data_IF_320811725862
#
_entry.id   IF_320811725862
#
_cell.length_a   1.000
_cell.length_b   1.000
_cell.length_c   1.000
_cell.angle_alpha   90.00
_cell.angle_beta   90.00
_cell.angle_gamma   90.00
#
_symmetry.space_group_name_H-M   'P 1'
#
loop_
_entity.id
_entity.type
_entity.pdbx_description
1 polymer ?
#
# COMPACT_ATOMS: atom_id res chain seq x y z
N UNK A 1 21.65 -19.39 3.62
CA UNK A 1 21.08 -18.81 2.11
C UNK A 1 20.88 -17.20 2.21
N UNK A 2 20.73 -17.12 3.43
CA UNK A 2 20.59 -15.57 3.48
C UNK A 2 22.01 -14.52 3.34
N UNK A 3 23.03 -15.40 3.56
CA UNK A 3 24.38 -14.92 3.70
C UNK A 3 24.82 -14.30 2.11
N UNK A 4 24.30 -15.54 0.88
CA UNK A 4 24.35 -14.98 -0.09
C UNK A 4 23.88 -14.24 -0.95
N UNK A 5 22.35 -13.79 -0.48
CA UNK A 5 21.88 -12.56 -1.12
C UNK A 5 22.61 -10.85 -0.64
N UNK A 6 22.87 -11.14 0.38
CA UNK A 6 24.08 -9.74 1.04
C UNK A 6 25.16 -9.78 0.19
N UNK A 7 26.06 -10.64 -0.71
CA UNK A 7 26.99 -10.48 -1.68
C UNK A 7 26.66 -10.18 -2.91
N UNK A 8 25.58 -10.45 -3.39
CA UNK A 8 24.79 -9.62 -4.68
C UNK A 8 24.42 -8.21 -4.77
N UNK A 9 23.68 -7.78 -3.53
CA UNK A 9 23.60 -6.30 -3.59
C UNK A 9 24.66 -4.96 -3.94
N UNK A 10 25.92 -5.96 -3.75
CA UNK A 10 27.47 -4.79 -3.37
C UNK A 10 28.33 -4.20 -4.92
N UNK A 11 27.98 -5.06 -5.54
CA UNK A 11 28.77 -4.59 -7.26
C UNK A 11 28.45 -5.67 -8.67
N UNK A 12 26.98 -5.26 -8.71
CA UNK A 12 26.36 -5.43 -9.85
C UNK A 12 26.66 -4.36 -10.53
N UNK A 13 27.92 -4.53 -11.18
CA UNK A 13 27.87 -3.49 -12.46
C UNK A 13 27.15 -4.34 -13.24
N UNK A 14 25.77 -3.93 -13.70
CA UNK A 14 25.20 -4.35 -15.13
C UNK A 14 25.97 -3.53 -16.24
N UNK A 15 26.84 -4.00 -16.78
CA UNK A 15 26.86 -3.78 -17.96
C UNK A 15 26.35 -3.43 -18.95
N UNK A 16 25.71 -2.25 -19.36
CA UNK A 16 24.56 -2.13 -20.19
C UNK A 16 24.22 -3.12 -21.51
N UNK A 17 25.37 -3.91 -21.61
CA UNK A 17 25.69 -4.85 -22.56
C UNK A 17 25.12 -6.25 -22.04
N UNK A 18 24.49 -6.16 -21.25
CA UNK A 18 23.82 -8.01 -20.45
C UNK A 18 22.45 -7.54 -20.74
N UNK A 19 21.54 -6.24 -20.66
CA UNK A 19 20.27 -6.06 -20.62
C UNK A 19 19.65 -6.86 -21.63
N UNK A 20 19.91 -6.34 -22.84
CA UNK A 20 19.50 -7.02 -24.40
C UNK A 20 19.50 -8.41 -24.26
N UNK A 21 20.66 -9.41 -23.22
CA UNK A 21 20.60 -10.66 -23.96
C UNK A 21 19.57 -11.00 -22.91
N UNK A 22 18.79 -10.43 -21.41
CA UNK A 22 17.98 -11.26 -20.78
C UNK A 22 16.44 -10.88 -21.39
N UNK A 23 16.41 -10.01 -22.14
CA UNK A 23 15.13 -9.72 -23.09
C UNK A 23 14.70 -10.89 -23.32
N UNK A 24 13.08 -10.69 -22.85
CA UNK A 24 11.92 -12.19 -23.30
C UNK A 24 11.99 -13.10 -22.58
N UNK A 25 13.27 -13.06 -21.37
CA UNK A 25 13.16 -14.35 -20.56
C UNK A 25 12.68 -14.65 -19.40
N UNK A 26 11.90 -13.78 -19.44
CA UNK A 26 10.71 -13.83 -17.99
C UNK A 26 10.18 -15.28 -17.81
N UNK A 27 10.14 -15.44 -17.06
CA UNK A 27 9.45 -17.03 -16.55
C UNK A 27 10.64 -18.28 -17.09
N UNK A 28 11.35 -18.20 -17.93
CA UNK A 28 12.15 -19.12 -18.29
C UNK A 28 13.59 -19.49 -17.20
N UNK A 29 13.87 -20.76 -17.37
CA UNK A 29 15.52 -20.98 -16.65
C UNK A 29 16.54 -20.47 -17.22
N UNK A 30 17.69 -19.93 -17.04
CA UNK A 30 18.71 -19.14 -16.90
C UNK A 30 19.55 -19.93 -16.88
N UNK A 31 20.81 -20.10 -17.15
CA UNK A 31 21.93 -20.18 -16.71
C UNK A 31 22.88 -18.84 -17.19
N UNK A 32 23.67 -18.68 -15.53
CA UNK A 32 24.42 -17.11 -15.57
C UNK A 32 25.74 -17.68 -14.96
N UNK A 33 26.76 -17.13 -16.03
CA UNK A 33 28.35 -17.67 -15.53
C UNK A 33 28.44 -16.06 -14.32
N UNK A 34 28.67 -16.44 -12.96
CA UNK A 34 28.95 -15.49 -12.13
C UNK A 34 30.45 -15.35 -12.16
N UNK A 35 31.18 -14.54 -12.04
CA UNK A 35 32.09 -13.89 -11.18
C UNK A 35 32.42 -13.13 -9.87
N UNK A 36 32.64 -13.66 -8.65
CA UNK A 36 32.70 -13.35 -7.41
C UNK A 36 34.17 -12.39 -7.66
N UNK A 37 34.39 -11.26 -7.57
CA UNK A 37 35.43 -10.34 -7.20
C UNK A 37 35.96 -11.15 -5.92
N UNK A 38 35.55 -11.30 -4.98
CA UNK A 38 36.12 -10.99 -3.44
C UNK A 38 36.73 -12.32 -3.12
N UNK A 39 36.17 -13.47 -3.77
CA UNK A 39 36.91 -15.08 -4.06
C UNK A 39 37.68 -15.05 -5.31
N UNK A 40 37.59 -14.45 -6.07
CA UNK A 40 37.84 -14.73 -7.34
C UNK A 40 37.66 -16.00 -7.92
N UNK A 41 36.64 -16.37 -7.76
CA UNK A 41 36.00 -17.67 -8.29
C UNK A 41 34.82 -17.11 -9.12
N UNK A 42 34.91 -18.45 -10.55
CA UNK A 42 33.19 -18.54 -11.21
C UNK A 42 32.41 -19.34 -10.94
N UNK A 43 31.75 -19.33 -11.10
CA UNK A 43 30.58 -20.56 -10.61
C UNK A 43 29.20 -20.32 -11.69
N UNK A 44 28.54 -21.07 -11.69
CA UNK A 44 27.41 -21.33 -12.58
C UNK A 44 25.90 -20.91 -11.91
N UNK A 45 25.12 -20.09 -11.78
CA UNK A 45 23.66 -20.29 -11.57
C UNK A 45 22.47 -20.29 -12.13
N UNK A 46 21.66 -21.19 -12.09
CA UNK A 46 20.54 -20.92 -12.52
C UNK A 46 19.43 -20.29 -12.00
N UNK A 47 19.20 -19.38 -12.87
CA UNK A 47 17.92 -18.51 -12.59
C UNK A 47 16.35 -18.87 -13.47
N UNK A 48 15.80 -18.11 -12.87
CA UNK A 48 14.44 -17.72 -13.19
C UNK A 48 13.81 -16.25 -13.39
N UNK A 49 14.38 -15.56 -14.59
CA UNK A 49 14.12 -13.78 -14.58
C UNK A 49 12.48 -13.52 -14.33
N UNK A 50 12.45 -12.83 -13.76
CA UNK A 50 10.78 -11.69 -13.25
C UNK A 50 11.01 -10.98 -14.48
N UNK A 51 9.24 -10.70 -14.50
CA UNK A 51 8.76 -9.32 -15.13
C UNK A 51 9.39 -8.35 -14.50
N UNK A 52 9.08 -6.54 -14.68
CA UNK A 52 9.12 -5.15 -14.17
C UNK A 52 8.27 -5.33 -13.20
N UNK A 53 6.82 -6.04 -13.41
CA UNK A 53 5.44 -6.06 -12.75
C UNK A 53 5.68 -6.95 -11.76
N UNK A 54 6.16 -8.18 -11.53
CA UNK A 54 6.46 -8.83 -10.85
C UNK A 54 7.80 -8.58 -9.74
N UNK A 55 8.59 -7.79 -9.87
CA UNK A 55 9.33 -6.92 -9.49
C UNK A 55 8.94 -5.79 -8.46
N UNK A 56 8.62 -4.62 -9.13
CA UNK A 56 7.70 -4.21 -8.67
C UNK A 56 6.70 -4.62 -6.97
N UNK A 57 5.57 -5.46 -7.62
CA UNK A 57 5.16 -6.26 -6.41
C UNK A 57 5.74 -6.79 -5.09
N UNK A 58 7.04 -7.50 -5.69
CA UNK A 58 7.68 -8.04 -4.21
C UNK A 58 8.80 -6.73 -3.66
N UNK A 59 8.47 -5.44 -4.34
CA UNK A 59 9.69 -4.37 -3.46
C UNK A 59 8.52 -3.73 -2.88
N UNK A 60 7.19 -3.56 -3.29
CA UNK A 60 6.04 -2.90 -3.14
C UNK A 60 5.92 -3.87 -1.35
N UNK A 61 5.67 -5.31 -1.65
CA UNK A 61 5.29 -6.07 -0.73
C UNK A 61 6.52 -6.11 0.63
N UNK A 62 7.88 -5.88 0.18
CA UNK A 62 8.87 -5.56 1.09
C UNK A 62 8.82 -4.50 2.05
N UNK A 63 8.47 -3.18 1.11
CA UNK A 63 8.15 -1.85 1.86
C UNK A 63 7.50 -1.91 2.90
N UNK A 64 5.90 -2.59 2.45
CA UNK A 64 5.07 -2.26 3.12
C UNK A 64 5.39 -3.58 4.59
N UNK A 65 5.98 -4.42 4.75
CA UNK A 65 6.50 -5.68 5.68
C UNK A 65 7.72 -4.51 6.70
N UNK A 66 8.62 -3.61 5.81
CA UNK A 66 9.62 -3.46 6.64
C UNK A 66 8.81 -2.13 7.21
N UNK A 67 7.77 -1.53 7.12
CA UNK A 67 6.73 -0.45 7.43
C UNK A 67 5.57 -1.15 8.86
N UNK A 68 5.76 -2.05 8.76
CA UNK A 68 4.80 -3.23 9.18
C UNK A 68 5.88 -3.42 11.01
N UNK A 69 6.77 -3.97 10.70
CA UNK A 69 8.32 -4.23 11.19
C UNK A 69 8.33 -3.00 12.22
N UNK A 70 8.64 -1.83 11.48
CA UNK A 70 9.49 -0.92 11.86
C UNK A 70 8.35 -0.31 13.05
N UNK A 71 6.67 -0.07 12.79
CA UNK A 71 5.35 0.21 13.51
C UNK A 71 5.94 -0.52 14.78
N UNK A 72 5.49 -1.94 14.95
CA UNK A 72 5.20 -3.16 15.62
C UNK A 72 6.42 -2.58 16.52
N UNK A 73 8.43 -2.33 15.98
CA UNK A 73 9.19 -1.96 17.17
C UNK A 73 8.75 -1.06 17.99
N UNK A 74 8.84 -0.10 17.13
CA UNK A 74 8.49 1.09 17.85
C UNK A 74 7.37 1.69 18.64
N UNK A 75 6.31 0.90 18.44
CA UNK A 75 5.24 0.85 19.68
C UNK A 75 4.96 -0.30 20.65
N UNK A 76 6.19 -0.73 20.93
CA UNK A 76 6.33 -2.67 21.67
C UNK A 76 4.87 -3.48 21.27
N UNK A 77 4.90 -3.43 19.97
CA UNK A 77 3.66 -4.31 19.58
C UNK A 77 2.41 -3.60 19.76
N UNK A 78 1.97 -2.37 20.34
CA UNK A 78 0.39 -2.04 20.33
C UNK A 78 0.19 -1.40 19.22
N UNK A 79 0.86 -0.97 18.21
CA UNK A 79 0.48 -0.33 17.43
C UNK A 79 0.19 -1.13 15.66
N UNK A 80 -0.92 -1.25 15.29
CA UNK A 80 -1.08 -1.66 13.52
C UNK A 80 -0.53 -0.88 12.81
N UNK A 81 0.07 -1.26 11.60
CA UNK A 81 0.03 -0.80 10.27
C UNK A 81 -0.80 -1.66 9.07
N UNK A 82 -1.13 -0.60 8.35
CA UNK A 82 -1.70 -1.11 7.29
C UNK A 82 -1.59 0.26 5.92
N UNK A 83 -1.33 -0.47 4.54
CA UNK A 83 -1.33 0.08 3.64
C UNK A 83 -2.46 -0.05 3.02
N UNK A 84 -3.22 1.40 2.34
CA UNK A 84 -3.85 1.42 1.39
C UNK A 84 -3.10 1.89 0.08
N UNK A 85 -2.91 0.35 -0.92
CA UNK A 85 -2.45 0.94 -2.07
C UNK A 85 -2.71 1.70 -3.23
N UNK A 86 -4.26 1.43 -3.36
CA UNK A 86 -5.52 2.08 -4.22
C UNK A 86 -6.52 2.11 -4.00
N UNK A 87 -7.02 3.36 -4.23
CA UNK A 87 -8.53 3.17 -4.03
C UNK A 87 -9.57 2.26 -4.91
N UNK A 88 -9.58 0.97 -4.30
CA UNK A 88 -10.05 0.20 -5.00
C UNK A 88 -10.63 -1.19 -4.38
N UNK A 89 -11.41 -1.78 -4.79
CA UNK A 89 -12.21 -2.92 -3.73
C UNK A 89 -11.17 -4.10 -3.20
N UNK A 90 -10.05 -4.46 -4.45
CA UNK A 90 -9.32 -5.17 -4.00
C UNK A 90 -8.03 -4.91 -2.33
N UNK A 91 -7.73 -3.65 -2.38
CA UNK A 91 -6.62 -2.90 -1.18
C UNK A 91 -8.29 -2.81 -0.30
N UNK A 92 -9.13 -2.64 -0.37
CA UNK A 92 -10.27 -2.65 0.68
C UNK A 92 -10.28 -4.05 0.98
N UNK A 93 -10.77 -4.62 0.63
CA UNK A 93 -10.24 -6.06 0.90
C UNK A 93 -9.12 -6.46 2.06
N UNK A 94 -7.86 -6.41 1.57
CA UNK A 94 -6.81 -6.29 2.40
C UNK A 94 -7.02 -5.63 3.07
N UNK A 95 -6.70 -3.81 3.36
CA UNK A 95 -6.94 -3.39 4.69
C UNK A 95 -7.80 -3.53 5.77
N UNK A 96 -9.48 -4.05 4.76
CA UNK A 96 -10.07 -4.92 6.34
C UNK A 96 -9.59 -6.16 6.62
N UNK A 97 -9.44 -6.99 6.07
CA UNK A 97 -8.78 -8.29 6.47
C UNK A 97 -7.36 -7.80 7.52
N UNK A 98 -6.49 -7.00 7.14
CA UNK A 98 -5.75 -6.49 7.99
C UNK A 98 -6.00 -5.93 9.58
N UNK A 99 -6.90 -4.77 9.19
CA UNK A 99 -7.73 -4.20 10.28
C UNK A 99 -8.33 -5.17 11.45
N UNK A 100 -9.27 -6.40 10.76
CA UNK A 100 -9.82 -6.78 11.94
C UNK A 100 -9.28 -8.38 11.93
N UNK A 101 -8.14 -8.79 11.70
CA UNK A 101 -7.33 -9.70 11.43
C UNK A 101 -6.54 -9.34 12.36
N UNK A 102 -5.00 -8.70 11.86
CA UNK A 102 -4.13 -9.03 12.38
C UNK A 102 -3.83 -8.07 13.53
N UNK A 103 -4.57 -6.71 13.01
CA UNK A 103 -4.47 -5.38 14.02
C UNK A 103 -5.30 -5.71 15.21
N UNK A 104 -6.16 -6.78 15.21
CA UNK A 104 -7.34 -6.62 15.88
C UNK A 104 -7.27 -6.48 17.35
N UNK A 105 -5.83 -7.30 18.12
CA UNK A 105 -5.51 -7.04 19.34
C UNK A 105 -4.74 -5.73 19.15
N UNK A 106 -4.70 -5.21 18.39
CA UNK A 106 -3.80 -3.38 18.19
C UNK A 106 -4.38 -2.46 19.59
N UNK A 107 -3.79 -1.55 20.08
CA UNK A 107 -4.40 -0.60 21.12
C UNK A 107 -4.73 0.48 19.62
N UNK A 108 -4.48 1.04 18.94
CA UNK A 108 -4.30 1.84 17.54
C UNK A 108 -3.92 1.32 16.29
N UNK A 109 -4.55 2.09 14.97
CA UNK A 109 -3.45 1.68 13.97
C UNK A 109 -3.28 2.69 13.49
N UNK A 110 -2.10 2.64 12.28
CA UNK A 110 -1.49 4.01 11.33
C UNK A 110 -2.49 3.27 10.15
N UNK A 111 -2.92 4.17 9.11
CA UNK A 111 -3.77 3.59 7.96
C UNK A 111 -2.81 4.41 6.83
N UNK A 112 -2.35 4.21 6.44
CA UNK A 112 -0.63 4.93 5.66
C UNK A 112 -1.34 4.68 4.02
N UNK A 113 -1.60 6.09 2.94
CA UNK A 113 -2.38 5.91 2.07
C UNK A 113 -1.02 6.52 0.79
N UNK A 114 0.05 6.84 1.74
CA UNK A 114 1.21 7.24 0.67
C UNK A 114 1.52 6.58 -0.41
N UNK A 115 1.51 7.60 -1.29
CA UNK A 115 1.96 6.78 -3.02
C UNK A 115 0.32 6.30 -3.90
N UNK A 116 -0.72 6.74 -3.05
CA UNK A 116 -1.81 6.18 -3.55
C UNK A 116 -2.30 7.03 -4.66
N UNK A 117 -2.33 6.73 -5.87
CA UNK A 117 -2.72 7.05 -7.06
C UNK A 117 -4.76 7.43 -6.64
N UNK A 118 -5.28 7.38 -6.43
CA UNK A 118 -6.76 7.42 -6.19
C UNK A 118 -7.61 6.11 -6.77
N UNK A 119 -8.90 6.17 -7.05
CA UNK A 119 -9.63 5.38 -7.47
C UNK A 119 -10.99 6.04 -6.85
N UNK A 120 -12.12 5.29 -6.38
CA UNK A 120 -13.12 4.92 -5.61
C UNK A 120 -13.10 4.12 -4.57
N UNK A 121 -12.76 4.94 -3.17
CA UNK A 121 -12.85 3.75 -1.28
C UNK A 121 -12.80 4.89 -0.55
N UNK A 122 -12.86 6.44 -0.61
CA UNK A 122 -12.62 7.01 0.69
C UNK A 122 -14.27 7.00 1.52
N UNK A 123 -15.52 6.63 0.90
CA UNK A 123 -16.38 6.07 1.99
C UNK A 123 -16.45 5.22 2.47
N UNK A 124 -15.93 4.15 2.39
CA UNK A 124 -15.98 2.26 2.68
C UNK A 124 -14.92 2.54 3.71
N UNK A 125 -13.63 3.07 3.56
CA UNK A 125 -12.64 3.62 4.33
C UNK A 125 -13.13 4.31 5.71
N UNK A 126 -14.06 5.49 5.69
CA UNK A 126 -14.43 6.06 6.43
C UNK A 126 -15.52 5.64 7.34
N UNK A 127 -16.39 4.82 6.84
CA UNK A 127 -17.33 3.96 7.63
C UNK A 127 -16.16 3.08 7.95
N UNK A 128 -15.77 2.19 7.59
CA UNK A 128 -14.88 1.11 8.66
C UNK A 128 -14.00 1.61 9.28
N UNK A 129 -13.66 2.82 9.72
CA UNK A 129 -12.81 3.17 10.66
C UNK A 129 -13.03 4.49 11.62
N UNK A 130 -14.73 4.71 11.20
CA UNK A 130 -15.88 5.19 12.15
C UNK A 130 -16.82 4.48 12.96
N UNK A 131 -16.09 3.79 13.57
CA UNK A 131 -16.92 2.51 14.65
C UNK A 131 -17.72 3.08 15.65
N UNK A 132 -18.73 2.69 16.03
CA UNK A 132 -18.69 3.08 17.35
C UNK A 132 -19.44 1.93 18.08
N UNK A 133 -19.13 1.78 19.03
CA UNK A 133 -19.60 0.13 19.77
C UNK A 133 -20.74 0.99 20.54
N UNK A 134 -21.84 0.08 20.46
CA UNK A 134 -23.06 -0.16 20.71
C UNK A 134 -24.02 -0.90 21.03
N UNK A 135 -23.21 -2.30 21.29
CA UNK A 135 -23.72 -3.16 21.92
C UNK A 135 -22.45 -4.28 22.34
N UNK A 136 -23.04 -4.81 23.34
CA UNK A 136 -21.66 -6.56 23.54
C UNK A 136 -22.86 -8.23 23.89
N UNK A 137 -21.84 -8.70 23.16
CA UNK A 137 -22.96 -10.11 23.36
C UNK A 137 -22.34 -10.43 24.19
N UNK A 138 -22.97 -10.94 25.41
CA UNK A 138 -22.84 -11.79 26.39
C UNK A 138 -23.47 -12.74 26.87
N UNK A 139 -23.58 -13.86 26.18
CA UNK A 139 -24.39 -15.05 26.35
C UNK A 139 -24.42 -15.70 27.49
N UNK A 140 -24.99 -16.06 28.65
CA UNK A 140 -24.89 -16.37 29.89
C UNK A 140 -23.93 -15.98 30.66
N UNK A 141 -23.45 -14.16 30.50
CA UNK A 141 -23.00 -13.57 31.19
C UNK A 141 -21.51 -13.88 30.90
N UNK A 142 -20.88 -14.90 29.43
CA UNK A 142 -19.62 -14.83 28.70
C UNK A 142 -19.27 -13.59 27.71
N UNK A 143 -18.77 -12.52 28.34
CA UNK A 143 -18.35 -11.93 26.81
C UNK A 143 -17.50 -12.64 26.13
N UNK A 144 -18.15 -12.57 24.49
CA UNK A 144 -17.81 -13.04 23.39
C UNK A 144 -17.20 -12.16 22.23
N UNK A 145 -18.18 -10.95 22.15
CA UNK A 145 -17.49 -10.03 21.47
C UNK A 145 -18.10 -8.28 21.44
N UNK A 146 -17.63 -7.82 20.39
CA UNK A 146 -18.31 -6.17 20.58
C UNK A 146 -19.71 -6.24 19.01
N UNK A 147 -20.39 -5.41 19.55
CA UNK A 147 -21.18 -4.65 17.46
C UNK A 147 -21.20 -3.62 17.68
N UNK A 148 -20.04 -3.08 16.87
CA UNK A 148 -20.17 -4.16 15.82
C UNK A 148 -18.84 -4.23 15.65
N UNK A 149 -19.18 -6.03 14.49
CA UNK A 149 -17.99 -6.70 14.62
C UNK A 149 -17.37 -6.04 13.14
N UNK A 150 -17.70 -5.27 12.07
CA UNK A 150 -16.93 -5.62 11.11
C UNK A 150 -16.78 -3.93 10.94
N UNK A 151 -16.37 -2.88 12.20
CA UNK A 151 -15.66 -1.58 12.31
C UNK A 151 -14.34 -1.63 13.45
N UNK A 152 -13.55 -0.67 12.92
CA UNK A 152 -12.47 -0.46 13.59
C UNK A 152 -13.08 0.59 14.66
N UNK A 153 -13.29 0.08 16.15
CA UNK A 153 -13.72 0.88 17.52
C UNK A 153 -12.45 1.72 18.00
N UNK A 154 -11.42 1.84 17.40
CA UNK A 154 -9.86 2.14 17.89
C UNK A 154 -9.54 3.29 17.45
N UNK A 155 -8.70 4.09 18.06
CA UNK A 155 -8.03 5.09 17.63
C UNK A 155 -7.26 4.61 15.96
N UNK A 156 -7.26 5.29 15.01
CA UNK A 156 -6.53 5.47 14.43
C UNK A 156 -5.62 7.10 13.52
N UNK A 157 -5.09 6.79 12.69
CA UNK A 157 -4.70 7.75 12.01
C UNK A 157 -4.32 7.86 10.89
N UNK A 158 -4.19 8.98 9.70
CA UNK A 158 -3.88 8.55 8.48
C UNK A 158 -2.51 9.03 8.11
N UNK A 159 -1.94 8.61 7.58
CA UNK A 159 -0.51 8.87 6.90
C UNK A 159 -0.64 9.45 5.38
N UNK A 160 -0.66 10.77 5.09
CA UNK A 160 -0.27 10.85 3.29
C UNK A 160 0.40 11.91 2.87
N UNK A 161 0.86 12.14 1.91
CA UNK A 161 1.78 12.56 1.47
C UNK A 161 1.44 13.19 -0.03
N UNK A 162 2.51 14.38 -0.67
CA UNK A 162 2.22 15.15 -1.65
C UNK A 162 1.44 14.39 -2.77
N UNK A 163 1.74 12.84 -3.10
CA UNK A 163 1.95 12.20 -4.58
C UNK A 163 0.10 11.69 -4.59
N UNK A 164 -0.46 11.81 -2.94
CA UNK A 164 -1.72 10.93 -3.11
C UNK A 164 -2.76 12.06 -4.10
N UNK A 165 -3.03 10.88 -5.22
CA UNK A 165 -4.06 11.23 -6.03
C UNK A 165 -5.57 11.11 -5.88
N UNK A 166 -6.85 12.26 -6.19
CA UNK A 166 -7.61 11.81 -6.82
C UNK A 166 -8.59 11.31 -5.35
N UNK A 167 -9.16 10.12 -5.46
CA UNK A 167 -9.98 9.38 -4.39
C UNK A 167 -8.77 9.50 -3.10
N UNK A 168 -7.71 9.40 -3.33
CA UNK A 168 -6.71 9.35 -2.13
C UNK A 168 -6.45 10.87 -1.86
N UNK A 169 -6.70 11.86 -2.15
CA UNK A 169 -7.00 12.95 -1.49
C UNK A 169 -8.73 13.48 -1.02
N UNK A 170 -9.25 12.67 -1.63
CA UNK A 170 -10.68 12.58 -1.06
C UNK A 170 -10.82 12.10 0.40
N UNK A 171 -10.05 10.74 0.64
CA UNK A 171 -10.31 10.41 1.66
C UNK A 171 -9.31 10.80 2.96
N UNK A 172 -8.27 11.51 2.88
CA UNK A 172 -7.99 12.47 4.15
C UNK A 172 -8.66 13.56 4.38
N UNK A 173 -9.25 13.98 3.43
CA UNK A 173 -10.30 14.64 3.41
C UNK A 173 -11.58 14.23 4.42
N UNK A 174 -12.42 13.44 3.81
CA UNK A 174 -13.75 13.03 4.67
C UNK A 174 -13.15 12.27 6.11
N UNK A 175 -12.08 12.01 6.48
CA UNK A 175 -11.70 11.62 7.79
C UNK A 175 -11.38 12.73 8.26
N UNK A 176 -10.75 13.79 7.68
CA UNK A 176 -10.52 15.23 8.93
C UNK A 176 -12.21 15.77 9.26
N UNK A 177 -12.88 15.42 8.20
CA UNK A 177 -13.97 16.26 7.79
C UNK A 177 -15.34 15.58 9.40
N UNK A 178 -14.83 14.49 8.93
CA UNK A 178 -15.69 13.26 10.00
C UNK A 178 -15.29 13.20 11.63
N UNK A 179 -13.90 13.89 11.57
CA UNK A 179 -13.03 13.95 12.73
C UNK A 179 -12.68 12.59 13.45
N UNK A 180 -12.85 11.60 12.47
CA UNK A 180 -12.33 9.76 12.88
C UNK A 180 -11.31 10.15 13.83
N UNK A 181 -10.11 11.00 13.08
CA UNK A 181 -8.80 10.92 13.62
C UNK A 181 -7.88 12.01 13.22
N UNK A 182 -6.39 11.83 13.39
CA UNK A 182 -5.25 12.89 12.89
C UNK A 182 -4.84 12.37 11.72
N UNK A 183 -4.57 13.47 10.54
CA UNK A 183 -3.86 13.39 9.45
C UNK A 183 -2.03 13.94 9.69
N UNK A 184 -1.44 12.82 9.33
CA UNK A 184 0.16 12.92 9.43
C UNK A 184 0.39 13.09 7.83
N UNK A 185 2.05 13.88 7.77
CA UNK A 185 2.77 14.26 6.57
C UNK A 185 2.28 15.50 5.82
N UNK A 186 2.70 15.29 4.75
CA UNK A 186 2.92 16.33 3.95
C UNK A 186 1.00 16.45 3.21
N UNK A 187 1.02 17.76 3.24
CA UNK A 187 -0.38 18.14 2.61
C UNK A 187 -1.20 17.52 1.11
N UNK A 188 -1.86 16.78 1.12
CA UNK A 188 -2.30 15.95 -0.51
C UNK A 188 -2.83 17.35 -1.25
N UNK A 189 -2.36 17.61 -2.59
CA UNK A 189 -2.97 18.24 -3.96
C UNK A 189 -4.82 18.26 -3.68
N UNK A 190 -4.87 19.90 -4.22
CA UNK A 190 -6.39 19.40 -4.37
C UNK A 190 -6.96 18.67 -5.07
N UNK A 191 -6.85 17.71 -5.52
CA UNK A 191 -7.37 16.48 -7.12
C UNK A 191 -8.00 16.14 -6.83
N UNK A 192 -9.31 15.95 -5.81
CA UNK A 192 -10.41 15.76 -6.15
C UNK A 192 -11.65 15.59 -6.90
N UNK A 193 -11.12 15.64 -8.06
CA UNK A 193 -12.45 16.08 -9.24
C UNK A 193 -12.24 14.50 -10.17
N UNK A 194 -13.60 14.14 -10.66
CA UNK A 194 -14.25 13.09 -11.44
C UNK A 194 -13.25 13.47 -12.86
N UNK A 195 -12.58 12.92 -13.27
CA UNK A 195 -12.31 13.49 -15.14
C UNK A 195 -12.96 11.91 -16.00
N UNK A 196 -13.00 12.69 -17.05
CA UNK A 196 -13.24 11.93 -18.25
C UNK A 196 -11.39 12.13 -18.89
N UNK A 197 -11.77 10.83 -19.30
CA UNK A 197 -10.53 10.46 -20.13
C UNK A 197 -10.74 10.38 -21.82
N UNK A 198 -10.19 11.15 -22.59
CA UNK A 198 -10.32 10.95 -24.19
C UNK A 198 -9.16 10.78 -24.57
N UNK A 199 -9.34 9.52 -25.47
CA UNK A 199 -8.44 9.36 -26.19
C UNK A 199 -8.96 9.64 -27.55
N UNK A 200 -7.28 10.50 -28.03
CA UNK A 200 -7.40 11.44 -29.26
C UNK A 200 -7.11 10.83 -30.32
N UNK A 201 -7.05 11.20 -31.74
CA UNK A 201 -6.81 10.89 -33.08
C UNK A 201 -5.55 9.77 -33.13
N UNK A 202 -4.51 10.05 -32.52
CA UNK A 202 -3.59 9.19 -32.25
C UNK A 202 -3.73 8.17 -30.59
N UNK A 203 -3.64 7.20 -30.54
CA UNK A 203 -4.32 7.01 -29.65
C UNK A 203 -3.34 6.49 -28.19
N UNK A 204 -2.23 6.78 -28.67
CA UNK A 204 -1.00 7.19 -27.53
C UNK A 204 -1.47 8.77 -26.94
N UNK A 205 -1.96 9.47 -26.84
CA UNK A 205 -2.74 10.61 -26.23
C UNK A 205 -3.93 10.48 -25.88
N UNK A 206 -3.67 10.50 -24.16
CA UNK A 206 -4.78 10.68 -23.78
C UNK A 206 -5.42 12.06 -22.45
N UNK A 207 -6.43 12.34 -23.01
CA UNK A 207 -6.66 13.56 -22.61
C UNK A 207 -7.86 13.61 -21.17
N UNK A 208 -7.25 14.19 -20.00
CA UNK A 208 -8.29 14.11 -19.01
C UNK A 208 -8.88 15.42 -18.75
N UNK A 209 -10.56 15.72 -18.46
CA UNK A 209 -11.01 16.94 -18.09
C UNK A 209 -11.88 16.56 -17.38
N UNK A 210 -11.27 17.47 -15.95
CA UNK A 210 -12.21 17.34 -14.63
C UNK A 210 -13.67 17.80 -15.26
N UNK A 211 -14.57 17.38 -14.29
CA UNK A 211 -16.07 17.21 -14.61
C UNK A 211 -16.82 17.45 -13.69
N UNK A 212 -16.13 16.97 -12.38
CA UNK A 212 -17.22 17.53 -11.06
C UNK A 212 -16.08 17.79 -9.54
N UNK A 213 -16.57 19.23 -9.36
CA UNK A 213 -16.16 19.73 -8.32
C UNK A 213 -16.42 19.71 -6.92
N UNK A 214 -15.79 19.20 -6.21
CA UNK A 214 -16.26 18.90 -4.96
C UNK A 214 -16.19 20.13 -3.72
N UNK A 215 -17.24 20.24 -3.33
CA UNK A 215 -17.50 21.84 -2.50
C UNK A 215 -17.82 20.60 -0.97
N UNK A 216 -17.29 21.57 0.21
CA UNK A 216 -17.79 21.26 1.61
C UNK A 216 -18.52 22.28 1.80
N UNK A 217 -19.74 21.56 2.97
CA UNK A 217 -21.28 22.76 3.31
C UNK A 217 -20.97 23.67 3.57
N UNK A 218 -20.04 24.55 3.64
CA UNK A 218 -19.83 25.98 3.32
C UNK A 218 -19.54 26.45 2.26
N UNK A 219 -19.29 25.82 0.99
CA UNK A 219 -19.27 25.90 -0.05
C UNK A 219 -17.78 26.21 -0.80
#
# INVERSE_FOLDING_TARGET
>A
DQHRIKHQAGSCRTDQDSIPQEGGKAGKRVLLSVYDPATKERFEEQVKPITYGTQSDLLYKRWVEQKRQMVDKLSNGKIGYVHVKGMNSESFRDTYSELLGRCREKEAVIVDTRHNGGGWLHEDLAILLSGELYAKFTPRGQFIGNDPFNRWLKPSCVLMCEDNYSNAHGFPWTYKTLKIGKLIGAPVPGTMTAVWWETQIDPSIVFGIPQVGMQDMQG
#
